data_IF_612468690910
#
_entry.id   IF_612468690910
#
_cell.length_a   1.000
_cell.length_b   1.000
_cell.length_c   1.000
_cell.angle_alpha   90.00
_cell.angle_beta   90.00
_cell.angle_gamma   90.00
#
_symmetry.space_group_name_H-M   'P 1'
#
loop_
_entity.id
_entity.type
_entity.pdbx_description
1 polymer ?
#
# COMPACT_ATOMS: atom_id res chain seq x y z
N UNK A 1 -3.32 -30.64 -9.46
CA UNK A 1 -3.82 -29.77 -10.40
C UNK A 1 -4.10 -28.59 -9.77
N UNK A 2 -3.49 -27.55 -10.14
CA UNK A 2 -3.95 -26.24 -9.48
C UNK A 2 -4.81 -25.11 -10.43
N UNK A 3 -5.99 -24.91 -9.79
CA UNK A 3 -6.92 -24.51 -11.01
C UNK A 3 -6.26 -22.66 -10.68
N UNK A 4 -6.06 -22.53 -12.34
CA UNK A 4 -5.76 -21.22 -12.80
C UNK A 4 -6.52 -20.67 -13.27
N UNK A 5 -7.87 -19.86 -12.40
CA UNK A 5 -8.47 -18.78 -13.37
C UNK A 5 -8.05 -17.72 -13.40
N UNK A 6 -8.75 -17.33 -14.41
CA UNK A 6 -8.27 -15.81 -15.24
C UNK A 6 -9.44 -14.79 -14.53
N UNK A 7 -9.19 -13.69 -14.13
CA UNK A 7 -10.24 -12.39 -13.56
C UNK A 7 -11.33 -11.60 -14.84
N UNK A 8 -12.15 -13.15 -14.98
CA UNK A 8 -13.96 -11.99 -15.15
C UNK A 8 -14.17 -11.89 -14.13
N UNK A 9 -13.84 -9.93 -14.08
CA UNK A 9 -14.03 -8.94 -13.38
C UNK A 9 -15.83 -8.66 -13.91
N UNK A 10 -16.60 -8.37 -12.84
CA UNK A 10 -18.15 -8.28 -12.88
C UNK A 10 -18.34 -7.28 -11.74
N UNK A 11 -18.44 -5.86 -11.86
CA UNK A 11 -18.56 -5.17 -10.57
C UNK A 11 -19.56 -4.42 -10.75
N UNK A 12 -20.25 -4.10 -9.69
CA UNK A 12 -21.15 -3.25 -9.31
C UNK A 12 -20.94 -1.91 -8.44
N UNK A 13 -20.60 -0.78 -9.36
CA UNK A 13 -19.70 0.86 -8.73
C UNK A 13 -21.24 1.29 -8.01
N UNK A 14 -21.39 1.38 -6.82
CA UNK A 14 -21.77 2.35 -5.89
C UNK A 14 -21.26 3.44 -6.19
N UNK A 15 -21.47 4.38 -6.64
CA UNK A 15 -21.33 5.78 -6.32
C UNK A 15 -22.06 6.65 -5.31
N UNK A 16 -21.20 6.96 -3.89
CA UNK A 16 -21.77 7.82 -3.44
C UNK A 16 -21.11 9.52 -3.20
N UNK A 17 -22.01 10.18 -4.05
CA UNK A 17 -21.51 11.70 -3.42
C UNK A 17 -21.61 12.33 -2.41
N UNK A 18 -20.77 12.92 -1.91
CA UNK A 18 -20.46 14.29 -0.87
C UNK A 18 -21.23 15.56 -1.57
N UNK A 19 -22.13 16.15 -0.48
CA UNK A 19 -23.11 16.76 -1.25
C UNK A 19 -21.83 18.07 -0.27
N UNK A 20 -21.24 19.01 -1.74
CA UNK A 20 -20.19 19.96 -1.62
C UNK A 20 -20.94 21.02 -2.24
N UNK A 21 -21.41 22.25 -1.39
CA UNK A 21 -21.75 23.46 -2.24
C UNK A 21 -20.28 24.15 -3.31
N UNK A 22 -19.07 23.55 -2.85
CA UNK A 22 -18.23 24.36 -3.78
C UNK A 22 -17.86 23.66 -5.12
N UNK A 23 -18.32 22.23 -5.57
CA UNK A 23 -17.49 21.72 -6.29
C UNK A 23 -18.83 21.08 -7.23
N UNK A 24 -18.75 20.72 -8.70
CA UNK A 24 -20.01 20.28 -9.02
C UNK A 24 -19.21 19.25 -10.38
N UNK A 25 -19.70 17.68 -10.04
CA UNK A 25 -18.42 17.23 -10.89
C UNK A 25 -19.38 15.66 -11.50
N UNK A 26 -18.97 14.96 -12.23
CA UNK A 26 -19.69 13.90 -12.67
C UNK A 26 -18.98 13.05 -12.88
N UNK A 27 -19.01 11.57 -12.95
CA UNK A 27 -18.66 10.24 -13.37
C UNK A 27 -19.72 9.73 -14.54
N UNK A 28 -18.64 9.97 -16.28
CA UNK A 28 -19.82 9.35 -17.30
C UNK A 28 -19.41 7.82 -17.34
N UNK A 29 -17.84 7.36 -17.16
CA UNK A 29 -17.48 5.90 -17.09
C UNK A 29 -17.05 5.55 -16.06
N UNK A 30 -16.58 4.68 -15.41
CA UNK A 30 -17.86 3.53 -15.67
C UNK A 30 -18.98 3.73 -15.01
N UNK A 31 -20.30 3.02 -15.33
CA UNK A 31 -21.68 3.83 -14.88
C UNK A 31 -22.23 2.94 -13.54
N UNK A 32 -22.57 3.23 -13.03
CA UNK A 32 -23.40 2.46 -11.78
C UNK A 32 -23.81 1.09 -12.98
N UNK A 33 -23.14 -0.05 -11.61
CA UNK A 33 -24.02 -1.44 -12.44
C UNK A 33 -23.13 -2.01 -13.56
N UNK A 34 -22.07 -1.49 -14.14
CA UNK A 34 -21.21 -1.91 -15.63
C UNK A 34 -20.42 -3.07 -15.01
N UNK A 35 -20.89 -3.85 -16.05
CA UNK A 35 -19.91 -4.79 -16.05
C UNK A 35 -18.55 -4.72 -17.09
N UNK A 36 -17.53 -5.09 -16.30
CA UNK A 36 -15.88 -5.51 -16.87
C UNK A 36 -15.13 -6.15 -16.97
N UNK A 37 -14.33 -6.84 -17.71
CA UNK A 37 -13.72 -8.27 -17.34
C UNK A 37 -12.31 -7.10 -17.38
N UNK A 38 -11.99 -6.19 -17.44
CA UNK A 38 -10.67 -5.93 -17.49
C UNK A 38 -10.30 -5.44 -16.14
N UNK A 39 -9.01 -5.66 -15.68
CA UNK A 39 -8.19 -5.43 -14.69
C UNK A 39 -8.33 -3.74 -14.29
N UNK A 40 -8.08 -3.61 -15.03
CA UNK A 40 -7.91 -1.81 -15.34
C UNK A 40 -9.16 -1.47 -15.67
N UNK A 41 -9.71 -0.54 -15.18
CA UNK A 41 -11.20 0.41 -14.89
C UNK A 41 -10.46 1.88 -15.43
N UNK A 42 -11.15 2.14 -16.92
CA UNK A 42 -10.91 3.61 -17.42
C UNK A 42 -12.20 4.76 -16.44
N UNK A 43 -12.07 5.42 -15.95
CA UNK A 43 -12.58 6.10 -15.16
C UNK A 43 -12.26 8.11 -15.82
N UNK A 44 -13.76 8.47 -16.51
CA UNK A 44 -14.16 9.30 -17.07
C UNK A 44 -14.61 9.58 -16.64
N UNK A 45 -15.03 11.53 -16.09
CA UNK A 45 -15.93 12.28 -16.28
C UNK A 45 -15.94 13.88 -15.75
N UNK A 46 -15.98 14.63 -15.24
CA UNK A 46 -16.19 16.23 -15.42
C UNK A 46 -15.82 16.55 -13.70
N UNK A 47 -14.93 17.63 -13.63
CA UNK A 47 -14.92 18.22 -12.22
C UNK A 47 -15.01 19.60 -12.53
N UNK A 48 -15.91 20.50 -11.91
CA UNK A 48 -15.44 22.18 -11.87
C UNK A 48 -16.22 22.56 -9.98
N UNK A 49 -15.25 23.65 -10.10
CA UNK A 49 -15.62 24.73 -9.03
C UNK A 49 -16.43 25.64 -9.23
N UNK A 50 -17.22 25.63 -8.00
CA UNK A 50 -18.55 26.49 -8.18
C UNK A 50 -18.04 27.99 -7.62
N UNK A 51 -17.53 28.11 -6.91
CA UNK A 51 -16.84 29.06 -6.27
C UNK A 51 -16.42 29.72 -6.75
N UNK A 52 -16.11 31.20 -6.81
CA UNK A 52 -15.48 32.58 -6.94
C UNK A 52 -13.88 32.38 -7.21
N UNK A 53 -12.93 32.34 -7.34
CA UNK A 53 -11.94 32.21 -7.11
C UNK A 53 -10.72 30.64 -7.28
N UNK A 54 -11.93 30.30 -7.22
CA UNK A 54 -11.12 28.54 -7.34
C UNK A 54 -11.11 28.11 -8.11
N UNK A 55 -9.89 27.15 -8.17
CA UNK A 55 -9.66 26.14 -9.44
C UNK A 55 -9.61 24.74 -8.94
N UNK A 56 -9.87 24.41 -9.91
CA UNK A 56 -9.22 22.85 -9.56
C UNK A 56 -7.83 22.43 -10.23
N UNK A 57 -7.31 21.96 -9.05
CA UNK A 57 -5.82 21.70 -9.29
C UNK A 57 -5.55 20.26 -9.71
N UNK A 58 -5.98 19.56 -9.25
CA UNK A 58 -5.98 18.13 -9.71
C UNK A 58 -7.03 16.91 -9.05
N UNK A 59 -7.07 16.09 -9.35
CA UNK A 59 -7.97 15.21 -9.04
C UNK A 59 -7.23 13.72 -8.76
N UNK A 60 -7.59 13.20 -6.73
CA UNK A 60 -6.60 12.33 -6.29
C UNK A 60 -7.73 11.21 -6.35
N UNK A 61 -7.15 9.70 -6.96
CA UNK A 61 -7.38 9.28 -6.97
C UNK A 61 -6.85 8.02 -5.26
N UNK A 62 -7.63 7.96 -3.57
CA UNK A 62 -6.82 7.18 -2.98
C UNK A 62 -7.68 5.87 -2.65
N UNK A 63 -6.82 4.66 -2.76
CA UNK A 63 -7.06 3.61 -2.30
C UNK A 63 -6.51 3.44 -1.03
N UNK A 64 -7.47 2.87 0.07
CA UNK A 64 -6.79 2.78 1.04
C UNK A 64 -6.24 3.73 1.66
N UNK A 65 -5.27 3.35 1.77
CA UNK A 65 -4.16 4.55 2.63
C UNK A 65 -3.05 5.21 1.26
N UNK A 66 -3.28 5.12 0.46
CA UNK A 66 -2.19 5.75 -0.82
C UNK A 66 -3.26 6.85 -1.88
N UNK A 67 -2.63 8.14 -1.96
CA UNK A 67 -2.88 8.48 -3.75
C UNK A 67 -2.21 7.79 -4.49
N UNK A 68 -3.49 6.84 -5.15
CA UNK A 68 -3.40 5.73 -6.35
C UNK A 68 -2.77 6.74 -7.33
N UNK A 69 -3.61 7.82 -8.15
CA UNK A 69 -3.30 7.89 -9.19
C UNK A 69 -3.48 9.71 -9.13
N UNK A 70 -2.73 10.78 -9.58
CA UNK A 70 -2.89 11.55 -9.71
C UNK A 70 -3.69 12.18 -11.03
N UNK A 71 -4.92 13.06 -11.39
CA UNK A 71 -4.74 13.81 -12.66
C UNK A 71 -4.56 14.98 -12.48
N UNK A 72 -3.94 15.49 -13.02
CA UNK A 72 -3.23 17.19 -12.94
C UNK A 72 -3.47 17.47 -14.68
N UNK A 73 -3.76 16.86 -15.21
CA UNK A 73 -4.18 17.06 -16.76
C UNK A 73 -5.54 17.20 -17.37
N UNK A 74 -6.20 18.20 -17.71
CA UNK A 74 -8.06 18.34 -18.04
C UNK A 74 -7.96 18.47 -19.44
N UNK A 75 -8.72 18.40 -19.98
CA UNK A 75 -9.19 18.53 -21.27
C UNK A 75 -10.77 18.83 -21.79
N UNK A 76 -10.77 19.89 -22.34
CA UNK A 76 -12.04 20.42 -22.41
C UNK A 76 -13.22 19.83 -22.35
N UNK A 77 -14.50 20.28 -21.90
CA UNK A 77 -15.64 20.03 -22.03
C UNK A 77 -17.31 21.05 -22.15
N UNK A 78 -17.17 21.19 -23.85
CA UNK A 78 -17.75 22.31 -24.49
C UNK A 78 -19.36 22.05 -23.92
N UNK A 79 -19.69 20.38 -23.90
CA UNK A 79 -21.08 20.23 -23.42
C UNK A 79 -21.45 20.39 -21.80
N UNK A 80 -20.32 20.19 -21.15
CA UNK A 80 -20.27 20.81 -19.38
C UNK A 80 -20.62 22.46 -19.36
N UNK A 81 -20.07 22.86 -20.35
CA UNK A 81 -19.51 24.29 -20.04
C UNK A 81 -20.68 25.27 -20.54
N UNK A 82 -22.43 24.61 -21.44
CA UNK A 82 -23.35 25.09 -21.72
C UNK A 82 -24.33 24.71 -21.01
N UNK A 83 -24.27 23.41 -19.80
CA UNK A 83 -25.09 23.26 -18.96
C UNK A 83 -24.57 23.99 -17.30
N UNK A 84 -23.44 24.46 -17.16
CA UNK A 84 -23.66 25.16 -15.97
C UNK A 84 -23.44 26.43 -16.15
N UNK A 85 -24.38 27.17 -16.81
CA UNK A 85 -24.34 28.54 -17.37
C UNK A 85 -23.16 29.48 -17.09
N UNK A 86 -21.84 28.85 -17.33
CA UNK A 86 -21.09 29.59 -16.83
C UNK A 86 -21.04 30.96 -17.82
N UNK A 87 -21.19 31.83 -17.08
CA UNK A 87 -20.74 33.02 -17.93
C UNK A 87 -19.56 33.71 -18.74
N UNK A 88 -19.26 34.49 -19.72
CA UNK A 88 -18.34 34.73 -20.44
C UNK A 88 -16.99 34.94 -19.70
N UNK A 89 -17.75 35.87 -18.60
CA UNK A 89 -16.95 36.29 -17.78
C UNK A 89 -16.59 35.25 -16.48
N UNK A 90 -17.01 34.12 -16.29
CA UNK A 90 -16.49 33.01 -15.34
C UNK A 90 -15.11 32.77 -16.16
N UNK A 91 -14.22 32.89 -16.01
CA UNK A 91 -12.79 32.04 -16.62
C UNK A 91 -13.06 30.72 -15.81
N UNK A 92 -14.15 29.58 -16.02
CA UNK A 92 -13.96 28.38 -15.64
C UNK A 92 -13.46 27.74 -16.74
N UNK A 93 -12.29 27.16 -15.90
CA UNK A 93 -10.83 26.34 -16.90
C UNK A 93 -11.75 26.05 -17.82
N UNK A 94 -11.50 26.00 -18.94
CA UNK A 94 -12.23 25.19 -20.17
C UNK A 94 -12.34 23.97 -19.73
N UNK A 95 -10.56 23.24 -19.35
CA UNK A 95 -10.55 21.79 -19.16
C UNK A 95 -11.01 21.49 -17.45
N UNK A 96 -11.79 20.85 -17.95
CA UNK A 96 -12.54 20.10 -16.60
C UNK A 96 -12.73 18.82 -16.78
N UNK A 97 -12.70 18.17 -18.00
CA UNK A 97 -12.64 16.57 -18.31
C UNK A 97 -11.84 16.29 -17.78
N UNK A 98 -11.48 14.82 -17.24
CA UNK A 98 -10.76 13.76 -16.89
C UNK A 98 -10.94 12.41 -17.38
N UNK A 99 -9.77 11.91 -16.91
CA UNK A 99 -9.48 10.30 -17.43
C UNK A 99 -8.21 9.69 -16.87
N UNK A 100 -8.52 8.56 -16.13
CA UNK A 100 -7.77 7.90 -15.56
C UNK A 100 -8.82 6.63 -15.41
N UNK A 101 -6.99 5.68 -15.21
CA UNK A 101 -7.41 4.18 -15.44
C UNK A 101 -6.51 3.76 -14.15
N UNK A 102 -7.51 2.72 -13.08
CA UNK A 102 -7.32 2.25 -12.03
C UNK A 102 -7.46 1.00 -11.93
N UNK A 103 -6.87 0.41 -11.10
CA UNK A 103 -6.95 -1.18 -10.78
C UNK A 103 -7.77 -1.59 -9.66
N UNK A 104 -8.87 -2.14 -10.66
CA UNK A 104 -10.02 -2.62 -9.79
C UNK A 104 -10.51 -3.38 -8.82
N UNK A 105 -9.04 -4.27 -8.67
CA UNK A 105 -8.90 -5.84 -8.15
C UNK A 105 -8.41 -4.71 -6.78
N UNK A 106 -7.80 -3.77 -6.58
CA UNK A 106 -7.57 -2.80 -5.59
C UNK A 106 -8.40 -2.56 -4.97
N UNK A 107 -9.81 -2.67 -5.41
CA UNK A 107 -11.03 -2.02 -4.69
C UNK A 107 -11.89 -2.88 -4.33
N UNK A 108 -12.46 -2.72 -2.98
CA UNK A 108 -13.81 -3.69 -2.27
C UNK A 108 -14.31 -3.04 -1.56
N UNK A 109 -15.93 -3.24 -0.95
CA UNK A 109 -16.21 -2.65 -0.11
C UNK A 109 -15.48 -2.05 1.47
N UNK A 110 -14.67 -3.10 1.90
CA UNK A 110 -13.81 -2.71 2.62
C UNK A 110 -12.57 -1.54 2.60
N UNK A 111 -11.52 -1.35 1.23
CA UNK A 111 -11.02 -0.50 0.26
C UNK A 111 -11.74 -0.13 -0.61
N UNK A 112 -12.90 1.07 -0.37
CA UNK A 112 -13.03 1.48 -1.70
C UNK A 112 -11.92 2.66 -2.65
N UNK A 113 -12.27 2.69 -3.33
CA UNK A 113 -11.60 3.80 -4.24
C UNK A 113 -11.63 5.19 -3.75
N UNK A 114 -11.65 5.96 -3.21
CA UNK A 114 -12.29 7.34 -2.98
C UNK A 114 -11.79 8.66 -4.31
N UNK A 115 -12.31 9.59 -4.74
CA UNK A 115 -12.06 10.13 -5.73
C UNK A 115 -12.10 11.55 -4.95
N UNK A 116 -10.81 12.33 -5.04
CA UNK A 116 -11.02 13.54 -3.93
C UNK A 116 -10.51 14.66 -5.13
N UNK A 117 -10.96 15.59 -5.06
CA UNK A 117 -10.61 17.25 -5.65
C UNK A 117 -9.41 18.25 -4.91
N UNK A 118 -8.24 18.40 -5.51
CA UNK A 118 -7.41 19.38 -4.88
C UNK A 118 -8.04 20.82 -5.66
N UNK A 119 -8.84 21.63 -4.64
CA UNK A 119 -8.82 22.95 -5.09
C UNK A 119 -8.05 24.05 -4.80
N UNK A 120 -8.30 25.20 -5.05
CA UNK A 120 -7.39 26.35 -4.78
C UNK A 120 -7.52 27.88 -5.12
N UNK A 121 -7.62 28.75 -3.96
CA UNK A 121 -7.75 29.87 -4.38
C UNK A 121 -6.68 30.88 -5.00
N UNK A 122 -5.73 29.83 -4.71
CA UNK A 122 -4.42 30.62 -5.57
C UNK A 122 -3.29 30.78 -4.23
N UNK A 123 -3.57 30.86 -3.12
CA UNK A 123 -2.86 31.21 -1.66
C UNK A 123 -2.83 29.74 -1.12
N UNK A 124 -4.00 28.66 -0.77
CA UNK A 124 -3.75 28.08 -0.04
C UNK A 124 -4.30 26.51 -1.22
N UNK A 125 -4.39 25.36 -1.02
CA UNK A 125 -4.98 24.39 -1.08
C UNK A 125 -5.84 23.44 -0.44
N UNK A 126 -7.11 22.84 -0.84
CA UNK A 126 -8.11 22.23 -0.17
C UNK A 126 -8.28 21.21 -0.73
N UNK A 127 -8.28 19.88 0.10
CA UNK A 127 -8.73 18.68 0.00
C UNK A 127 -10.24 18.42 -0.40
N UNK A 128 -11.04 17.84 -1.11
CA UNK A 128 -12.58 17.65 -1.31
C UNK A 128 -12.49 16.34 -1.66
N UNK A 129 -13.31 15.51 -0.50
CA UNK A 129 -14.13 14.37 -1.21
C UNK A 129 -15.07 14.56 -2.22
N UNK A 130 -14.77 13.69 -3.17
CA UNK A 130 -16.12 14.04 -4.39
C UNK A 130 -17.24 12.97 -4.35
N UNK A 131 -16.53 11.44 -4.26
CA UNK A 131 -17.24 10.44 -4.50
C UNK A 131 -16.07 9.26 -4.17
N UNK A 132 -17.17 7.87 -3.83
CA UNK A 132 -16.58 6.54 -3.79
C UNK A 132 -16.55 6.13 -4.48
N UNK A 133 -15.83 4.89 -5.03
CA UNK A 133 -16.17 3.91 -6.59
C UNK A 133 -15.69 2.50 -5.38
N UNK A 134 -16.88 1.64 -5.63
CA UNK A 134 -16.69 0.33 -5.07
C UNK A 134 -16.66 -0.95 -6.26
N UNK A 135 -15.61 -1.37 -6.43
CA UNK A 135 -15.51 -2.37 -7.35
C UNK A 135 -15.59 -3.58 -6.87
N UNK A 136 -16.73 -4.33 -6.78
CA UNK A 136 -17.29 -5.68 -6.60
C UNK A 136 -16.58 -6.67 -7.26
N UNK A 137 -15.61 -7.49 -7.18
CA UNK A 137 -15.40 -9.09 -7.51
C UNK A 137 -16.00 -9.95 -7.64
N UNK A 138 -17.07 -10.99 -8.84
CA UNK A 138 -17.57 -11.62 -8.64
C UNK A 138 -16.98 -12.84 -8.07
N UNK A 139 -15.80 -12.49 -8.42
CA UNK A 139 -14.98 -14.02 -7.59
C UNK A 139 -13.82 -13.64 -7.07
N UNK A 140 -13.76 -13.77 -6.14
CA UNK A 140 -12.12 -14.27 -5.32
C UNK A 140 -11.38 -14.89 -5.75
N UNK A 141 -10.31 -14.12 -6.92
CA UNK A 141 -9.30 -14.59 -7.44
C UNK A 141 -7.99 -15.25 -6.76
N UNK A 142 -7.57 -16.00 -6.36
CA UNK A 142 -6.40 -16.37 -5.56
C UNK A 142 -5.51 -16.65 -7.24
N UNK A 143 -4.59 -16.51 -7.26
CA UNK A 143 -3.82 -16.48 -8.34
C UNK A 143 -3.33 -18.44 -8.15
N UNK A 144 -3.15 -18.53 -6.78
CA UNK A 144 -3.13 -20.04 -6.61
C UNK A 144 -2.56 -20.59 -4.99
N UNK A 145 -2.44 -21.55 -5.08
CA UNK A 145 -1.97 -22.12 -3.68
C UNK A 145 -0.49 -22.72 -3.87
N UNK A 146 -0.03 -22.05 -2.40
CA UNK A 146 1.25 -22.28 -2.68
C UNK A 146 1.98 -23.41 -1.17
N UNK A 147 2.47 -24.33 -1.74
CA UNK A 147 2.91 -25.56 -0.45
C UNK A 147 3.27 -24.80 0.66
N UNK A 148 3.11 -23.82 0.86
CA UNK A 148 3.83 -23.15 2.05
C UNK A 148 2.81 -21.56 1.91
N UNK A 149 2.60 -21.33 3.24
CA UNK A 149 2.16 -20.24 4.03
C UNK A 149 3.15 -18.78 3.93
N UNK A 150 2.79 -17.96 3.37
CA UNK A 150 3.25 -16.47 2.67
C UNK A 150 3.12 -15.56 4.60
N UNK A 151 3.94 -15.42 5.20
CA UNK A 151 4.02 -14.46 6.06
C UNK A 151 4.54 -13.10 5.88
N UNK A 152 3.93 -11.98 5.86
CA UNK A 152 4.42 -10.69 5.41
C UNK A 152 4.54 -10.09 6.80
N UNK A 153 6.47 -9.13 7.85
CA UNK A 153 5.99 -8.18 8.56
C UNK A 153 6.05 -7.16 8.21
N UNK A 154 5.12 -6.33 8.06
CA UNK A 154 4.82 -5.19 7.52
C UNK A 154 5.26 -3.82 8.70
N UNK A 155 6.02 -2.80 8.25
CA UNK A 155 6.28 -1.87 9.28
C UNK A 155 6.38 -0.53 8.43
N UNK A 156 6.24 0.62 9.10
CA UNK A 156 6.69 2.20 8.36
C UNK A 156 8.39 2.10 8.73
N UNK A 157 9.60 1.39 8.76
CA UNK A 157 10.33 1.36 9.35
C UNK A 157 10.66 1.00 10.67
N UNK A 158 11.84 0.90 11.45
CA UNK A 158 12.32 1.56 12.70
C UNK A 158 10.96 1.09 13.97
N UNK A 159 9.81 0.38 13.70
CA UNK A 159 8.97 -0.56 14.64
C UNK A 159 9.15 -2.12 14.87
N UNK A 160 10.40 -2.74 14.65
CA UNK A 160 11.09 -3.72 15.65
C UNK A 160 10.79 -4.74 14.25
N UNK A 161 10.62 -4.77 13.12
CA UNK A 161 10.57 -5.79 12.08
C UNK A 161 11.58 -6.97 11.79
N UNK A 162 13.01 -6.45 11.86
CA UNK A 162 13.73 -6.76 12.06
C UNK A 162 14.03 -7.43 13.31
N UNK A 163 13.50 -7.12 14.78
CA UNK A 163 13.54 -7.83 15.64
C UNK A 163 12.76 -9.55 15.60
N UNK A 164 11.47 -9.39 15.36
CA UNK A 164 10.62 -10.30 15.16
C UNK A 164 10.94 -10.99 13.69
N UNK A 165 11.56 -10.75 13.02
CA UNK A 165 11.95 -11.67 12.01
C UNK A 165 12.85 -12.45 12.38
N UNK A 166 14.02 -12.12 13.12
CA UNK A 166 15.08 -12.39 13.69
C UNK A 166 14.65 -13.80 15.07
N UNK A 167 13.87 -13.12 15.70
CA UNK A 167 13.13 -14.13 16.70
C UNK A 167 12.40 -15.41 16.12
N UNK A 168 11.91 -14.98 15.02
CA UNK A 168 11.19 -15.90 13.81
C UNK A 168 12.25 -17.06 13.04
N UNK A 169 13.62 -16.80 13.28
CA UNK A 169 14.75 -17.76 12.77
C UNK A 169 14.20 -19.12 14.04
N UNK A 170 14.59 -18.69 14.92
CA UNK A 170 13.87 -19.60 15.70
C UNK A 170 13.16 -20.78 16.23
N UNK A 171 11.87 -19.91 15.56
CA UNK A 171 11.21 -21.08 15.24
C UNK A 171 11.35 -22.13 13.91
N UNK A 172 11.09 -23.53 14.44
CA UNK A 172 11.00 -24.96 13.42
C UNK A 172 10.86 -24.69 11.97
N UNK A 173 9.34 -24.42 11.83
CA UNK A 173 8.69 -24.40 10.65
C UNK A 173 8.97 -23.13 10.02
N UNK A 174 9.65 -22.35 10.36
CA UNK A 174 9.54 -20.71 9.87
C UNK A 174 10.92 -20.77 9.11
N UNK A 175 10.54 -20.47 7.62
CA UNK A 175 12.03 -20.14 6.87
C UNK A 175 12.03 -18.39 6.77
N UNK A 176 13.20 -17.66 7.20
CA UNK A 176 13.41 -16.76 7.62
C UNK A 176 14.87 -16.84 6.78
N UNK A 177 15.03 -15.76 5.25
CA UNK A 177 16.56 -15.47 5.08
C UNK A 177 17.36 -14.79 5.87
N UNK A 178 18.48 -15.18 6.11
CA UNK A 178 19.33 -14.45 6.96
C UNK A 178 20.58 -13.92 6.02
N UNK A 179 20.42 -14.24 4.61
CA UNK A 179 21.78 -13.60 3.72
C UNK A 179 22.28 -12.42 3.72
N UNK A 180 21.64 -11.68 4.26
CA UNK A 180 22.10 -10.30 4.54
C UNK A 180 22.62 -9.27 5.99
N UNK A 181 22.28 -10.37 6.78
CA UNK A 181 22.68 -9.89 8.02
C UNK A 181 21.41 -9.28 9.34
N UNK A 182 20.54 -9.68 7.95
CA UNK A 182 19.51 -8.84 8.36
C UNK A 182 18.25 -9.81 7.80
N UNK A 183 17.36 -10.71 9.00
CA UNK A 183 16.11 -11.38 8.85
C UNK A 183 15.36 -10.95 7.72
N UNK A 184 14.84 -11.35 6.65
CA UNK A 184 13.93 -11.21 6.10
C UNK A 184 14.15 -9.75 4.97
N UNK A 185 14.98 -9.65 4.88
CA UNK A 185 15.25 -8.29 3.78
C UNK A 185 15.27 -8.49 2.10
N UNK A 186 15.27 -10.10 2.52
CA UNK A 186 15.28 -10.41 0.60
C UNK A 186 13.84 -9.68 -0.22
N UNK A 187 12.75 -9.77 0.45
CA UNK A 187 11.69 -9.11 -0.21
C UNK A 187 11.19 -9.48 -1.70
N UNK A 188 11.27 -11.49 -2.14
CA UNK A 188 11.12 -11.96 -2.72
C UNK A 188 9.56 -12.05 -2.63
N UNK A 189 8.56 -11.87 -1.96
CA UNK A 189 7.19 -12.10 -1.85
C UNK A 189 6.80 -10.42 -1.99
N UNK A 190 7.29 -9.51 -1.44
CA UNK A 190 7.02 -7.91 -2.22
C UNK A 190 7.32 -8.26 -3.91
N UNK A 191 8.41 -8.76 -4.24
CA UNK A 191 8.60 -8.15 -5.70
C UNK A 191 7.87 -8.92 -6.38
N UNK A 192 7.08 -10.17 -6.40
CA UNK A 192 6.33 -11.31 -6.50
C UNK A 192 5.08 -9.98 -6.59
N UNK A 193 4.80 -9.57 -5.69
CA UNK A 193 3.44 -8.77 -5.98
C UNK A 193 3.33 -7.52 -6.75
N UNK A 194 4.35 -6.67 -6.56
CA UNK A 194 4.58 -5.84 -7.26
C UNK A 194 4.97 -5.99 -8.68
N UNK A 195 5.49 -6.78 -8.85
CA UNK A 195 5.52 -7.47 -10.60
C UNK A 195 4.13 -7.71 -11.05
N UNK A 196 3.58 -8.95 -10.01
CA UNK A 196 1.89 -8.85 -10.24
C UNK A 196 1.20 -7.30 -10.69
N UNK A 197 1.37 -6.34 -9.52
CA UNK A 197 0.94 -5.18 -9.69
C UNK A 197 0.99 -4.46 -11.10
N UNK A 198 2.60 -4.06 -11.56
CA UNK A 198 3.03 -3.49 -12.62
C UNK A 198 2.45 -4.11 -14.30
N UNK A 199 2.22 -5.38 -14.25
CA UNK A 199 1.92 -5.78 -15.40
C UNK A 199 0.16 -5.93 -15.14
N UNK A 200 -0.73 -5.95 -14.70
CA UNK A 200 -1.78 -5.81 -14.76
C UNK A 200 -2.40 -4.49 -14.90
N UNK A 201 -1.79 -3.22 -14.74
CA UNK A 201 -2.31 -2.00 -15.06
C UNK A 201 -0.72 -1.13 -14.50
N UNK A 202 -1.35 -0.03 -14.67
CA UNK A 202 -0.55 1.26 -15.06
C UNK A 202 0.19 0.89 -12.83
N UNK A 203 1.72 0.79 -13.02
CA UNK A 203 2.27 1.53 -11.73
C UNK A 203 2.12 3.12 -11.55
N UNK A 204 1.70 4.01 -10.51
CA UNK A 204 1.54 5.34 -10.89
C UNK A 204 3.18 5.78 -10.56
N UNK A 205 3.51 6.11 -11.62
CA UNK A 205 4.55 6.91 -12.59
C UNK A 205 4.97 7.79 -11.62
N UNK A 206 4.11 8.65 -10.75
CA UNK A 206 3.86 9.99 -10.57
C UNK A 206 4.04 10.03 -9.08
N UNK A 207 4.08 9.11 -7.80
CA UNK A 207 4.64 9.49 -6.54
C UNK A 207 4.71 8.08 -5.47
N UNK A 208 4.68 7.03 -6.23
CA UNK A 208 4.99 5.78 -5.55
C UNK A 208 6.13 6.15 -4.62
N UNK A 209 7.29 6.53 -5.43
CA UNK A 209 8.65 6.39 -4.82
C UNK A 209 9.67 8.17 -4.79
N UNK A 210 9.09 8.85 -4.63
CA UNK A 210 10.29 9.84 -3.39
C UNK A 210 10.61 9.40 -2.46
N UNK A 211 11.60 8.53 -2.99
CA UNK A 211 12.54 7.81 -1.43
C UNK A 211 11.77 5.99 -1.40
N UNK A 212 11.53 5.68 -2.44
CA UNK A 212 11.66 3.92 -2.42
C UNK A 212 12.92 3.57 -2.91
N UNK A 213 12.51 2.16 -2.41
CA UNK A 213 13.82 1.60 -4.06
C UNK A 213 13.41 1.73 -5.08
N UNK A 214 12.10 2.21 -5.66
CA UNK A 214 11.54 1.86 -6.36
C UNK A 214 11.47 3.22 -7.21
N UNK A 215 11.58 3.99 -6.70
CA UNK A 215 11.65 5.63 -7.28
C UNK A 215 12.10 6.01 -8.63
N UNK A 216 13.47 4.86 -8.80
CA UNK A 216 13.75 4.75 -10.55
C UNK A 216 12.86 3.97 -11.28
N UNK A 217 12.03 3.25 -11.03
CA UNK A 217 11.37 2.37 -11.86
C UNK A 217 10.77 3.49 -12.82
N UNK A 218 10.88 5.51 -12.63
CA UNK A 218 10.22 5.70 -13.90
C UNK A 218 10.46 5.16 -15.01
N UNK A 219 12.06 4.25 -14.88
CA UNK A 219 12.41 3.44 -16.37
C UNK A 219 11.67 2.49 -16.70
N UNK A 220 11.33 1.17 -15.49
CA UNK A 220 9.65 0.49 -15.97
C UNK A 220 8.65 1.36 -16.40
N UNK A 221 8.85 1.51 -17.68
CA UNK A 221 7.76 1.64 -19.00
C UNK A 221 6.53 0.79 -18.52
N UNK A 222 5.88 1.50 -18.46
CA UNK A 222 4.54 0.86 -18.38
C UNK A 222 4.53 -0.11 -19.79
N UNK A 223 4.31 -1.96 -19.31
CA UNK A 223 4.66 -2.69 -20.41
C UNK A 223 3.64 -2.48 -21.54
N UNK A 224 4.42 -2.36 -22.51
CA UNK A 224 4.45 -1.34 -24.16
C UNK A 224 2.81 -1.65 -24.38
N UNK A 225 2.24 -2.97 -24.15
CA UNK A 225 1.21 -3.30 -24.12
C UNK A 225 -0.52 -2.44 -23.63
N UNK A 226 -0.22 -2.00 -22.72
CA UNK A 226 -0.97 -0.89 -22.03
C UNK A 226 -0.68 0.35 -22.45
N UNK A 227 0.01 0.90 -23.36
CA UNK A 227 -0.11 1.74 -23.97
C UNK A 227 -1.37 1.72 -25.29
N UNK A 228 -2.54 2.73 -24.32
CA UNK A 228 -3.87 2.87 -25.60
C UNK A 228 -3.73 2.99 -27.25
N UNK A 229 -2.51 3.78 -27.43
CA UNK A 229 -2.43 3.64 -28.45
C UNK A 229 -2.05 2.74 -29.49
N UNK A 230 -1.33 1.20 -28.71
CA UNK A 230 -1.33 0.03 -29.56
C UNK A 230 -2.42 -0.58 -29.66
N UNK A 231 -3.19 -0.77 -29.00
CA UNK A 231 -4.91 -1.07 -28.99
C UNK A 231 -5.25 -0.11 -30.09
N UNK A 232 -5.37 1.47 -30.26
CA UNK A 232 -5.83 1.72 -31.47
C UNK A 232 -5.95 1.27 -32.39
N UNK A 233 -4.48 0.75 -32.95
CA UNK A 233 -3.94 0.56 -34.08
C UNK A 233 -4.95 -0.92 -34.29
N UNK A 234 -4.46 -1.86 -33.33
CA UNK A 234 -4.40 -3.18 -33.20
C UNK A 234 -5.69 -3.64 -33.36
N UNK A 235 -7.30 -3.34 -34.67
CA UNK A 235 -8.01 -4.36 -34.85
C UNK A 235 -7.94 -5.64 -34.95
N UNK A 236 -6.85 -6.23 -34.70
CA UNK A 236 -6.94 -7.27 -34.54
C UNK A 236 -7.26 -8.44 -32.86
N UNK A 237 -8.38 -8.47 -32.32
CA UNK A 237 -8.38 -9.11 -31.38
C UNK A 237 -7.88 -10.25 -30.74
N UNK A 238 -7.28 -11.06 -31.69
CA UNK A 238 -6.30 -11.70 -30.85
C UNK A 238 -4.72 -11.81 -30.42
N UNK A 239 -4.09 -10.36 -30.91
CA UNK A 239 -3.31 -10.40 -30.27
C UNK A 239 -3.88 -9.37 -29.08
N UNK A 240 -4.92 -8.39 -29.14
CA UNK A 240 -5.51 -7.90 -27.55
C UNK A 240 -5.46 -9.06 -26.65
N UNK A 241 -6.46 -10.44 -27.22
CA UNK A 241 -6.80 -11.21 -26.13
C UNK A 241 -6.00 -11.84 -25.53
N UNK A 242 -4.99 -11.98 -26.60
CA UNK A 242 -3.00 -12.39 -25.68
C UNK A 242 -2.52 -11.69 -25.29
N UNK A 243 -2.57 -10.54 -25.37
CA UNK A 243 -1.28 -9.27 -24.18
C UNK A 243 -2.54 -9.06 -23.37
N UNK A 244 -4.20 -8.83 -23.24
CA UNK A 244 -4.85 -8.57 -22.11
C UNK A 244 -4.88 -10.10 -21.09
N UNK A 245 -4.99 -10.65 -21.65
CA UNK A 245 -5.84 -12.10 -20.55
C UNK A 245 -4.37 -13.37 -20.86
N UNK A 246 -4.09 -13.68 -21.56
CA UNK A 246 -2.75 -14.77 -21.73
C UNK A 246 -1.50 -14.72 -21.27
N UNK A 247 -0.90 -13.41 -21.51
CA UNK A 247 0.46 -13.21 -21.38
C UNK A 247 0.13 -12.87 -19.63
N UNK A 248 -0.15 -12.02 -19.01
CA UNK A 248 -0.20 -11.50 -17.82
C UNK A 248 -0.04 -12.99 -16.52
N UNK A 249 -1.28 -13.86 -17.16
CA UNK A 249 -2.00 -15.24 -16.67
C UNK A 249 -0.32 -16.27 -16.71
N UNK A 250 0.35 -16.31 -18.12
CA UNK A 250 1.62 -17.38 -17.99
C UNK A 250 2.52 -16.58 -17.48
N UNK A 251 3.04 -15.15 -17.22
CA UNK A 251 3.78 -14.39 -16.48
C UNK A 251 3.69 -14.72 -14.86
N UNK A 252 2.52 -14.48 -14.55
CA UNK A 252 1.72 -14.78 -13.12
C UNK A 252 2.53 -16.08 -12.53
N UNK A 253 2.17 -17.22 -13.18
CA UNK A 253 2.72 -18.62 -13.23
C UNK A 253 3.84 -18.89 -12.83
N UNK A 254 4.78 -18.49 -14.12
CA UNK A 254 6.20 -18.27 -13.73
C UNK A 254 6.66 -17.60 -12.71
N UNK A 255 6.02 -16.76 -11.94
CA UNK A 255 6.74 -15.64 -11.07
C UNK A 255 6.22 -16.92 -9.86
N UNK A 256 4.79 -17.38 -9.63
CA UNK A 256 4.60 -18.20 -9.14
C UNK A 256 5.66 -19.43 -8.68
N UNK A 257 6.15 -20.00 -9.55
CA UNK A 257 7.18 -21.18 -9.70
C UNK A 257 8.88 -20.81 -9.67
N UNK A 258 8.83 -19.37 -9.59
CA UNK A 258 10.04 -18.43 -9.03
C UNK A 258 10.10 -18.49 -7.22
N UNK A 259 9.04 -17.82 -7.07
CA UNK A 259 8.76 -18.34 -5.50
C UNK A 259 8.76 -19.09 -4.86
N UNK A 260 8.22 -20.27 -5.30
CA UNK A 260 8.55 -21.51 -4.92
C UNK A 260 9.75 -22.35 -4.59
N UNK A 261 10.16 -21.74 -5.78
CA UNK A 261 11.78 -22.75 -6.01
C UNK A 261 12.78 -21.36 -4.88
N UNK A 262 12.72 -20.32 -4.39
CA UNK A 262 13.12 -19.21 -3.85
C UNK A 262 12.90 -19.96 -2.48
N UNK A 263 11.39 -20.25 -1.51
CA UNK A 263 10.92 -20.77 -0.96
C UNK A 263 11.99 -22.21 -0.41
N UNK A 264 12.13 -23.03 -1.51
CA UNK A 264 12.53 -24.71 -1.13
C UNK A 264 14.38 -23.80 -1.32
N UNK A 265 15.16 -22.38 -2.11
CA UNK A 265 16.35 -22.51 -1.37
C UNK A 265 16.52 -22.05 -0.65
N UNK A 266 15.73 -20.90 0.34
CA UNK A 266 15.84 -21.18 1.40
C UNK A 266 16.00 -22.12 2.51
N UNK A 267 15.56 -23.16 2.29
CA UNK A 267 15.91 -24.10 3.09
C UNK A 267 17.25 -24.85 2.67
N UNK A 268 18.40 -24.69 3.71
CA UNK A 268 19.52 -25.51 3.46
C UNK A 268 20.14 -26.20 4.74
N UNK A 269 19.14 -26.15 5.55
CA UNK A 269 19.96 -26.70 6.70
C UNK A 269 19.67 -28.07 7.30
N UNK A 270 20.09 -28.89 6.95
CA UNK A 270 20.31 -30.65 7.34
C UNK A 270 19.66 -31.15 8.61
N UNK A 271 19.51 -29.62 9.76
CA UNK A 271 19.51 -29.87 11.23
C UNK A 271 17.66 -29.61 11.30
N UNK A 272 17.10 -28.97 10.48
CA UNK A 272 15.48 -28.05 10.69
C UNK A 272 14.78 -28.93 9.97
N UNK A 273 13.68 -29.21 10.30
CA UNK A 273 12.55 -29.81 9.73
C UNK A 273 12.23 -28.79 8.23
N UNK A 274 11.90 -29.56 7.40
CA UNK A 274 11.36 -28.61 6.05
C UNK A 274 10.24 -27.33 6.68
N UNK A 275 10.32 -26.50 6.26
CA UNK A 275 10.19 -25.05 6.72
C UNK A 275 8.62 -25.38 6.21
N UNK A 276 7.18 -24.62 6.51
CA UNK A 276 6.03 -24.57 5.83
C UNK A 276 5.99 -22.86 5.95
N UNK A 277 6.67 -21.85 6.36
CA UNK A 277 6.02 -20.60 6.17
C UNK A 277 7.49 -20.22 5.58
N UNK A 278 7.20 -19.10 4.67
CA UNK A 278 7.87 -18.09 4.38
C UNK A 278 8.19 -17.08 4.86
N UNK A 279 8.77 -16.53 5.95
CA UNK A 279 8.92 -15.03 6.47
C UNK A 279 9.42 -14.16 5.85
N UNK A 280 9.09 -12.84 5.43
CA UNK A 280 9.89 -11.88 5.07
C UNK A 280 9.37 -10.36 5.63
N UNK A 281 10.11 -9.21 5.78
CA UNK A 281 10.23 -8.06 6.12
C UNK A 281 9.68 -7.29 5.20
N UNK A 282 8.30 -6.49 5.08
CA UNK A 282 8.28 -5.43 4.00
C UNK A 282 8.01 -4.14 4.43
N UNK A 283 8.14 -3.17 3.52
CA UNK A 283 7.83 -1.68 4.00
C UNK A 283 7.03 -0.57 3.04
N UNK A 284 6.58 -1.65 2.03
CA UNK A 284 5.72 -0.95 0.99
C UNK A 284 4.11 -2.02 1.30
N UNK A 285 3.04 -1.31 2.06
CA UNK A 285 1.73 -1.97 2.22
C UNK A 285 0.96 -2.28 0.92
N UNK A 286 1.28 -1.91 -0.17
CA UNK A 286 0.49 -2.09 -1.22
C UNK A 286 0.44 -2.99 -2.04
N UNK A 287 1.85 -3.49 -2.18
CA UNK A 287 2.60 -4.82 -2.67
C UNK A 287 1.82 -5.55 -1.37
N UNK A 288 2.26 -5.90 -0.26
CA UNK A 288 1.08 -6.49 0.52
C UNK A 288 -0.35 -6.47 0.66
N UNK A 289 -1.23 -5.43 0.20
CA UNK A 289 -2.46 -5.81 -0.06
C UNK A 289 -2.73 -6.64 -0.93
N UNK A 290 -2.09 -6.59 -2.48
CA UNK A 290 -1.96 -7.51 -2.93
C UNK A 290 -1.76 -9.20 -2.78
N UNK A 291 -1.04 -9.63 -1.89
CA UNK A 291 -0.63 -10.40 -1.11
C UNK A 291 -2.27 -11.32 -0.46
N UNK A 292 -3.24 -10.39 -0.02
CA UNK A 292 -4.52 -10.77 0.80
C UNK A 292 -5.25 -11.66 -0.52
N UNK A 293 -5.08 -10.93 -1.43
CA UNK A 293 -6.40 -10.72 -2.71
C UNK A 293 -5.92 -12.33 -3.39
N UNK A 294 -4.69 -12.30 -3.78
CA UNK A 294 -3.98 -13.04 -4.49
C UNK A 294 -3.28 -14.54 -4.03
N UNK A 295 -3.00 -14.65 -2.96
CA UNK A 295 -2.52 -15.84 -2.24
C UNK A 295 -3.20 -16.60 -1.34
N UNK A 296 -3.25 -17.77 -1.38
CA UNK A 296 -4.07 -18.40 -0.36
C UNK A 296 -3.37 -18.59 0.94
N UNK A 297 -4.14 -18.16 1.97
CA UNK A 297 -3.16 -18.59 3.33
C UNK A 297 -2.38 -17.41 3.58
N UNK A 298 -2.49 -16.40 2.82
CA UNK A 298 -1.26 -15.57 3.00
C UNK A 298 -2.08 -14.86 4.27
N UNK A 299 -0.49 -14.44 5.52
CA UNK A 299 -0.60 -13.92 6.36
C UNK A 299 0.42 -12.14 6.57
N UNK A 300 -0.44 -11.76 7.18
CA UNK A 300 0.46 -10.25 7.62
C UNK A 300 0.34 -9.65 9.06
N UNK A 301 1.69 -9.93 9.14
CA UNK A 301 1.88 -9.07 10.72
C UNK A 301 2.52 -7.95 10.59
N UNK A 302 1.41 -6.72 11.01
CA UNK A 302 1.53 -5.34 10.92
C UNK A 302 2.11 -4.86 12.76
N UNK A 303 3.70 -4.31 12.25
CA UNK A 303 4.21 -3.98 13.64
C UNK A 303 4.03 -2.48 13.54
N UNK A 304 2.95 -1.68 14.65
CA UNK A 304 3.07 -0.21 14.91
C UNK A 304 4.23 -0.09 15.66
N UNK A 305 4.45 1.13 16.37
CA UNK A 305 5.43 2.01 17.65
C UNK A 305 4.28 3.16 18.17
N UNK A 306 4.72 3.15 19.45
CA UNK A 306 4.57 4.61 20.02
C UNK A 306 4.94 5.80 18.68
N UNK A 307 4.28 6.98 18.90
CA UNK A 307 4.32 7.86 17.23
C UNK A 307 5.75 8.30 17.83
N UNK A 308 5.39 9.30 18.73
CA UNK A 308 6.63 9.93 19.70
C UNK A 308 7.96 9.26 19.39
N UNK A 309 7.62 8.18 20.27
CA UNK A 309 9.45 7.08 19.95
C UNK A 309 9.56 6.72 18.21
N UNK A 310 8.61 6.48 17.62
CA UNK A 310 8.77 6.35 16.12
C UNK A 310 9.62 7.69 15.54
N UNK A 311 9.04 8.89 15.43
CA UNK A 311 9.89 10.03 15.32
C UNK A 311 11.53 10.29 15.63
N UNK A 312 11.02 10.24 16.98
CA UNK A 312 12.81 10.19 17.52
C UNK A 312 13.52 9.30 17.06
N UNK A 313 13.11 8.16 17.01
CA UNK A 313 14.47 7.06 16.27
C UNK A 313 14.76 7.80 14.72
N UNK A 314 13.36 8.10 13.45
CA UNK A 314 12.76 8.32 12.37
C UNK A 314 14.41 9.64 12.39
N UNK A 315 14.51 10.62 12.82
CA UNK A 315 15.45 11.67 13.35
C UNK A 315 16.52 11.56 13.31
N UNK A 316 16.67 10.20 14.46
CA UNK A 316 18.26 9.59 14.72
C UNK A 316 19.07 9.21 13.57
N UNK A 317 17.86 8.37 13.02
CA UNK A 317 18.15 7.37 11.72
C UNK A 317 18.91 8.28 10.58
N UNK A 318 18.24 9.17 10.48
CA UNK A 318 17.88 10.25 9.42
C UNK A 318 19.71 11.01 9.65
N UNK A 319 19.87 11.70 10.92
CA UNK A 319 21.27 12.08 11.10
C UNK A 319 22.35 11.19 10.55
N UNK A 320 22.01 10.30 10.77
CA UNK A 320 23.11 9.12 10.94
C UNK A 320 23.56 8.97 9.52
N UNK A 321 22.59 8.75 8.26
CA UNK A 321 22.93 8.61 6.85
C UNK A 321 22.87 10.03 6.61
N UNK A 322 22.95 10.75 7.11
CA UNK A 322 23.67 12.56 6.89
C UNK A 322 22.50 12.99 5.61
N UNK A 323 21.09 12.73 5.54
CA UNK A 323 20.36 13.32 4.37
C UNK A 323 20.45 14.26 4.69
N UNK A 324 20.32 15.28 3.37
CA UNK A 324 20.16 16.65 3.13
C UNK A 324 19.00 17.52 3.07
N UNK A 325 17.94 16.62 2.65
CA UNK A 325 16.44 16.85 2.68
C UNK A 325 16.23 17.77 4.32
N UNK A 326 15.23 18.99 3.91
CA UNK A 326 14.98 19.36 5.91
C UNK A 326 14.19 18.16 6.29
N UNK A 327 14.74 18.00 7.23
CA UNK A 327 14.54 17.17 8.28
C UNK A 327 12.78 17.17 8.44
N UNK A 328 12.02 17.97 8.93
CA UNK A 328 10.74 18.56 8.94
C UNK A 328 10.18 18.06 7.89
N UNK A 329 10.46 18.52 6.73
CA UNK A 329 9.72 17.75 5.32
C UNK A 329 9.72 15.99 5.65
N UNK A 330 10.93 15.89 5.64
CA UNK A 330 11.12 14.00 5.89
C UNK A 330 10.39 13.29 6.48
N UNK A 331 10.22 14.45 8.24
CA UNK A 331 9.11 13.78 9.63
C UNK A 331 8.08 13.93 9.01
N UNK A 332 7.18 14.33 8.13
CA UNK A 332 6.30 14.86 7.76
C UNK A 332 5.68 13.75 6.70
N UNK A 333 6.75 13.72 6.03
CA UNK A 333 6.51 12.63 4.66
C UNK A 333 5.87 11.13 5.48
N UNK A 334 6.81 11.19 6.50
CA UNK A 334 6.97 9.67 7.34
C UNK A 334 5.94 9.77 7.78
N UNK A 335 5.17 10.83 8.66
CA UNK A 335 4.00 10.70 9.57
C UNK A 335 2.87 11.02 9.08
N UNK A 336 2.62 11.13 7.57
CA UNK A 336 1.70 10.77 6.36
C UNK A 336 1.58 9.79 6.30
N UNK A 337 2.68 8.63 5.39
CA UNK A 337 2.60 7.08 5.39
C UNK A 337 2.60 6.50 6.66
N UNK A 338 2.44 6.90 7.67
CA UNK A 338 1.88 6.42 9.35
C UNK A 338 0.33 6.34 9.28
N UNK A 339 -0.21 7.54 9.19
CA UNK A 339 -1.42 7.80 9.50
C UNK A 339 -2.02 7.04 8.24
N UNK A 340 -1.70 7.52 7.14
CA UNK A 340 -2.05 6.49 5.96
C UNK A 340 -2.41 4.76 5.84
N UNK A 341 -0.75 4.46 6.71
CA UNK A 341 -0.96 3.26 7.30
C UNK A 341 -2.09 2.23 7.86
N UNK A 342 -1.95 3.21 8.78
CA UNK A 342 -2.56 2.75 10.39
C UNK A 342 -4.38 3.27 9.67
N UNK A 343 -5.03 3.91 8.39
CA UNK A 343 -6.38 3.97 8.49
C UNK A 343 -6.31 2.22 7.33
N UNK A 344 -5.29 1.68 6.58
CA UNK A 344 -6.25 0.76 5.89
C UNK A 344 -5.69 -0.82 6.67
N UNK A 345 -5.04 -0.75 7.82
CA UNK A 345 -5.11 -2.16 8.82
C UNK A 345 -6.69 -2.11 8.96
N UNK A 346 -7.39 -1.28 9.03
CA UNK A 346 -8.69 -1.81 8.89
C UNK A 346 -9.49 -2.72 7.64
N UNK A 347 -8.90 -2.64 6.53
CA UNK A 347 -9.79 -2.87 5.49
C UNK A 347 -8.51 -4.29 5.16
N UNK A 348 -7.62 -4.70 5.84
CA UNK A 348 -7.08 -5.72 5.70
C UNK A 348 -7.85 -6.99 6.48
N UNK A 349 -8.77 -7.14 7.24
CA UNK A 349 -9.82 -7.74 7.83
C UNK A 349 -8.89 -8.77 8.71
N UNK A 350 -9.48 -9.90 8.49
CA UNK A 350 -8.82 -11.22 9.43
C UNK A 350 -7.48 -11.68 8.97
N UNK A 351 -6.77 -11.04 7.70
CA UNK A 351 -5.52 -11.18 6.85
C UNK A 351 -4.59 -10.71 7.70
N UNK A 352 -4.70 -9.99 8.90
CA UNK A 352 -3.56 -8.82 9.08
C UNK A 352 -3.63 -9.14 10.84
N UNK A 353 -2.77 -9.36 11.33
CA UNK A 353 -2.38 -8.96 12.97
C UNK A 353 -1.52 -7.75 12.94
N UNK A 354 -2.10 -6.56 13.67
CA UNK A 354 -1.36 -5.83 14.38
C UNK A 354 -1.38 -6.44 15.86
N UNK A 355 0.40 -6.00 15.75
CA UNK A 355 1.41 -5.58 17.41
C UNK A 355 1.88 -4.31 17.50
N UNK A 356 1.79 -4.18 18.86
CA UNK A 356 2.64 -2.73 18.91
C UNK A 356 3.98 -3.16 19.27
N UNK A 357 5.30 -2.64 18.51
CA UNK A 357 6.44 -3.01 19.39
C UNK A 357 7.07 -2.93 20.96
N UNK A 358 5.70 -2.36 21.46
CA UNK A 358 6.29 -2.19 23.08
C UNK A 358 6.05 -3.60 23.16
N UNK A 359 4.72 -4.18 22.88
CA UNK A 359 3.95 -5.34 23.68
C UNK A 359 5.39 -6.51 22.94
N UNK A 360 5.83 -6.41 21.72
CA UNK A 360 7.08 -6.84 21.25
C UNK A 360 8.19 -7.23 22.12
N UNK A 361 8.93 -5.80 22.54
CA UNK A 361 10.12 -5.77 22.91
C UNK A 361 9.48 -5.86 24.36
N UNK A 362 8.46 -6.12 25.07
CA UNK A 362 8.39 -6.84 26.32
C UNK A 362 8.70 -8.44 26.66
N UNK A 363 8.89 -9.00 25.55
CA UNK A 363 9.30 -10.52 25.43
C UNK A 363 7.92 -11.44 26.38
N UNK A 364 6.79 -10.83 26.13
CA UNK A 364 5.66 -11.60 26.93
C UNK A 364 5.23 -12.56 25.92
N UNK A 365 5.62 -13.77 26.86
CA UNK A 365 5.06 -15.33 25.75
C UNK A 365 3.54 -15.40 25.11
N UNK A 366 2.78 -14.87 26.34
CA UNK A 366 1.03 -14.32 25.17
C UNK A 366 1.24 -13.47 24.07
N UNK A 367 1.88 -12.72 24.26
CA UNK A 367 2.09 -11.97 22.49
C UNK A 367 2.65 -12.74 21.54
N UNK A 368 3.95 -13.30 21.84
CA UNK A 368 4.44 -14.19 21.13
C UNK A 368 3.35 -15.27 20.81
N UNK A 369 3.00 -16.08 21.63
CA UNK A 369 1.87 -16.95 21.07
C UNK A 369 0.91 -16.93 20.10
N UNK A 370 0.30 -15.82 20.60
CA UNK A 370 -1.02 -14.56 19.81
C UNK A 370 -0.66 -14.66 18.21
N UNK A 371 0.81 -14.23 17.83
CA UNK A 371 1.32 -13.95 16.55
C UNK A 371 1.93 -15.49 15.88
N UNK A 372 2.14 -16.67 16.37
CA UNK A 372 2.34 -18.09 16.28
C UNK A 372 0.75 -18.33 16.08
N UNK A 373 0.26 -18.32 16.93
CA UNK A 373 -1.65 -18.54 16.68
C UNK A 373 -2.29 -17.95 15.23
N UNK A 374 -1.62 -16.68 15.05
CA UNK A 374 -2.20 -15.53 13.97
C UNK A 374 -1.86 -16.76 12.44
N UNK A 375 -0.38 -16.98 12.60
CA UNK A 375 -0.06 -17.43 11.46
C UNK A 375 -0.16 -18.73 11.11
N UNK A 376 -0.58 -19.45 12.09
CA UNK A 376 -0.86 -21.01 12.19
C UNK A 376 0.31 -21.77 12.83
N UNK A 377 1.66 -21.28 13.42
CA UNK A 377 2.91 -22.05 13.63
C UNK A 377 2.21 -22.68 15.58
N UNK A 378 3.20 -23.16 15.59
CA UNK A 378 2.92 -24.32 16.96
C UNK A 378 3.34 -23.47 18.27
N UNK A 379 2.99 -23.10 19.21
CA UNK A 379 3.20 -22.29 20.11
C UNK A 379 3.76 -22.88 21.32
N UNK A 380 4.50 -23.68 21.51
CA UNK A 380 4.41 -24.76 22.77
C UNK A 380 5.42 -23.94 23.62
N UNK A 381 5.90 -23.86 25.12
CA UNK A 381 6.38 -23.08 25.99
C UNK A 381 7.58 -23.42 25.61
N UNK A 382 8.59 -23.95 25.48
CA UNK A 382 10.26 -24.35 24.63
C UNK A 382 10.15 -23.40 23.50
N UNK A 383 9.26 -23.35 22.09
CA UNK A 383 9.00 -22.07 21.19
C UNK A 383 9.17 -21.29 21.60
N UNK A 384 8.09 -20.67 22.39
CA UNK A 384 7.65 -19.08 23.17
C UNK A 384 8.79 -18.59 23.91
N UNK A 385 9.88 -19.37 24.39
CA UNK A 385 11.21 -19.64 25.71
C UNK A 385 12.14 -18.74 24.83
N UNK A 386 12.30 -19.77 23.51
CA UNK A 386 13.14 -19.91 22.79
C UNK A 386 13.16 -18.76 21.76
N UNK A 387 12.21 -18.03 21.20
CA UNK A 387 11.29 -16.80 20.25
C UNK A 387 11.61 -15.47 21.53
N UNK A 388 11.25 -15.71 22.91
CA UNK A 388 11.66 -14.57 24.02
C UNK A 388 12.73 -14.62 24.20
N UNK A 389 13.22 -15.41 24.43
CA UNK A 389 14.94 -15.03 24.45
C UNK A 389 15.67 -14.39 23.57
N UNK A 390 15.36 -14.42 22.15
CA UNK A 390 16.01 -13.69 21.29
C UNK A 390 15.43 -12.54 20.85
N UNK A 391 14.10 -12.00 21.34
CA UNK A 391 13.87 -10.70 21.64
C UNK A 391 14.15 -9.84 22.67
N UNK A 392 14.87 -10.51 23.66
CA UNK A 392 15.08 -10.06 25.23
C UNK A 392 16.81 -9.76 25.05
N UNK A 393 17.11 -10.20 23.70
CA UNK A 393 18.66 -10.06 23.60
C UNK A 393 18.86 -8.82 22.90
N UNK A 394 19.48 -8.17 24.22
CA UNK A 394 19.87 -6.50 23.79
C UNK A 394 21.02 -6.39 23.24
N UNK A 395 21.32 -6.37 21.90
CA UNK A 395 22.16 -6.29 20.96
C UNK A 395 22.06 -5.00 20.90
N UNK A 396 22.96 -4.61 19.90
CA UNK A 396 23.45 -3.03 18.77
C UNK A 396 22.33 -2.87 18.45
N UNK A 397 21.39 -3.40 17.81
CA UNK A 397 20.27 -3.56 16.92
C UNK A 397 19.42 -2.73 17.53
N UNK A 398 18.94 -3.97 18.96
CA UNK A 398 18.08 -3.18 19.72
C UNK A 398 18.76 -2.30 20.40
N UNK A 399 19.61 -1.57 20.99
CA UNK A 399 20.21 -0.63 21.64
C UNK A 399 19.88 1.01 20.29
N UNK A 400 19.63 0.78 19.00
CA UNK A 400 19.11 1.56 18.17
C UNK A 400 17.84 1.57 18.18
N UNK A 401 17.08 0.92 18.58
CA UNK A 401 15.68 0.83 18.52
C UNK A 401 14.92 1.64 19.94
N UNK A 402 15.39 1.37 21.05
CA UNK A 402 15.05 2.06 21.86
C UNK A 402 14.89 3.73 21.83
N UNK A 403 14.30 3.85 22.29
CA UNK A 403 14.46 5.93 22.56
C UNK A 403 13.90 6.12 23.59
N UNK A 404 15.08 6.44 24.54
CA UNK A 404 13.98 7.18 25.69
C UNK A 404 14.64 8.74 24.74
N UNK A 405 13.55 9.73 25.30
CA UNK A 405 13.24 11.21 25.39
C UNK A 405 14.19 11.71 25.34
N UNK A 406 15.94 11.48 26.39
CA UNK A 406 16.76 11.66 26.74
C UNK A 406 17.52 12.54 25.95
N UNK A 407 17.82 11.73 24.37
CA UNK A 407 18.73 11.75 23.59
C UNK A 407 18.08 12.72 22.18
N UNK A 408 17.01 13.62 22.30
CA UNK A 408 16.17 14.39 21.38
C UNK A 408 17.16 15.75 22.30
N UNK A 409 17.51 16.87 20.90
CA UNK A 409 17.95 18.29 21.46
C UNK A 409 16.42 18.96 21.72
N UNK A 410 16.36 20.29 22.12
CA UNK A 410 14.91 20.99 22.55
C UNK A 410 14.20 20.70 21.27
N UNK A 411 15.26 21.33 19.97
CA UNK A 411 14.59 21.57 18.93
C UNK A 411 13.68 20.80 18.24
N UNK A 412 14.33 19.31 18.26
CA UNK A 412 13.90 18.41 17.60
C UNK A 412 12.34 17.72 18.53
N UNK A 413 13.04 17.75 19.34
CA UNK A 413 11.61 17.88 20.46
C UNK A 413 9.97 18.63 20.20
N UNK A 414 10.66 20.54 19.61
CA UNK A 414 9.33 21.25 19.91
C UNK A 414 9.30 20.44 18.35
N UNK A 415 9.93 19.92 17.22
CA UNK A 415 9.68 19.54 15.77
C UNK A 415 8.75 18.03 15.93
N UNK A 416 8.96 17.22 16.88
CA UNK A 416 8.16 16.00 17.43
C UNK A 416 6.64 16.35 17.92
N UNK A 417 6.56 17.69 19.16
CA UNK A 417 5.22 18.00 18.99
C UNK A 417 4.33 18.52 18.08
N UNK A 418 5.44 19.24 17.14
CA UNK A 418 4.11 19.93 16.14
C UNK A 418 3.65 19.14 15.22
N UNK A 419 4.32 17.82 14.69
CA UNK A 419 3.96 17.27 13.99
C UNK A 419 3.31 16.20 14.53
N UNK A 420 3.10 15.77 15.94
CA UNK A 420 2.17 14.84 16.84
C UNK A 420 0.76 16.18 16.82
N UNK A 421 1.26 17.12 17.03
CA UNK A 421 -0.48 18.09 16.96
C UNK A 421 -1.10 18.43 15.29
N UNK A 422 -0.02 18.77 14.67
CA UNK A 422 -0.66 18.49 13.30
C UNK A 422 -1.55 17.19 12.85
N UNK A 423 -1.13 16.57 13.23
CA UNK A 423 -1.30 14.60 12.84
C UNK A 423 -2.84 14.24 13.68
N UNK A 424 -2.64 14.68 14.81
CA UNK A 424 -3.64 14.31 15.78
C UNK A 424 -5.25 15.02 15.26
N UNK A 425 -4.98 15.97 14.99
CA UNK A 425 -6.03 17.22 14.60
C UNK A 425 -6.80 16.48 13.14
N UNK A 426 -5.81 16.47 12.40
CA UNK A 426 -5.97 15.37 11.24
C UNK A 426 -6.52 14.22 11.04
N UNK A 427 -5.88 13.57 11.77
CA UNK A 427 -6.47 11.47 11.78
C UNK A 427 -7.27 11.43 13.52
N UNK A 428 -7.58 12.30 14.00
CA UNK A 428 -7.62 12.01 15.28
C UNK A 428 -6.71 11.59 15.87
N UNK A 429 -7.12 10.91 17.42
CA UNK A 429 -5.79 10.04 18.38
C UNK A 429 -5.92 8.44 17.30
N UNK A 430 -4.79 8.38 16.49
CA UNK A 430 -4.52 7.89 15.81
C UNK A 430 -5.40 6.35 15.74
N UNK A 431 -5.47 5.87 16.72
CA UNK A 431 -5.46 4.46 16.98
C UNK A 431 -4.45 4.10 17.39
N UNK A 432 -3.41 4.56 17.21
CA UNK A 432 -1.92 4.87 18.03
C UNK A 432 -1.65 5.40 19.11
N UNK A 433 -1.61 4.51 20.41
CA UNK A 433 -1.58 4.68 21.67
C UNK A 433 -1.05 5.82 21.91
N UNK A 434 -1.68 7.07 22.18
CA UNK A 434 -0.70 8.37 22.57
C UNK A 434 -0.91 8.12 24.20
N UNK A 435 -0.12 7.54 24.65
CA UNK A 435 -0.25 7.45 26.10
C UNK A 435 0.89 6.22 26.75
#
# INVERSE_FOLDING_TARGET
>A
MSNFWLLEYQTNIKIEDYNVDSVAFSIDTPRNGELFSNHMVEIAGWVVSLHEGFSVKSLVFIIGDRGFYEVTEFFPRPDVRKAIHATEDKVVELTCGFLASVPAYLTNEQSPLLLMAVVSDGVEEYSIDLCKLIFNSSRKELIGKLDFTPVVVTSTGRSGSTILCRALTRHPAAAVSNVLDNPGEMRFIEHFLMNCLIQTGQCPSTDLNKGSLYSSLEYLERPPFLAPSLFKKAEDSRLKGYICHTYPKVYQEGQFRLLANYFEACYTSEDKPAPTHLVEKSWDPIGIYLGHLMIEGFKEIILIRNFSDYLSSRIKFLKKIHQTDSLENEIELYALRIANFVRSIKSRGNCALVIRFEDLVSGDELVIGRILDFVGLENNPDILKSISSVILERDTVFEQHVTQDEQLDSAEKDLVGRIIDKFSAKFGVLGLPVE
#
